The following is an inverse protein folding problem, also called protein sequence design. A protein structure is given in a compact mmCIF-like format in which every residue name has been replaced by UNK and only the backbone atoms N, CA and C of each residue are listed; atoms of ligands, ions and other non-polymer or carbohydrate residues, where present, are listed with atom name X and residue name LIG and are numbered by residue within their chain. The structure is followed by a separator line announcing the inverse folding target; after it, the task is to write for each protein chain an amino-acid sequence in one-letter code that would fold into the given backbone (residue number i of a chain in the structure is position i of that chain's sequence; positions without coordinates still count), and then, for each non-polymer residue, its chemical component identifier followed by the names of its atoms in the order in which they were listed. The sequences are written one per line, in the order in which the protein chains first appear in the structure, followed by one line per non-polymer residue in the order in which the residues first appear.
data_IF_911492393571
#
_entry.id   IF_911492393571
#
_cell.length_a   1.000
_cell.length_b   1.000
_cell.length_c   1.000
_cell.angle_alpha   90.00
_cell.angle_beta   90.00
_cell.angle_gamma   90.00
#
_symmetry.space_group_name_H-M   'P 1'
#
loop_
_entity.id
_entity.type
_entity.pdbx_description
1 polymer ?
#
# COMPACT_ATOMS: atom_id res chain seq x y z
N UNK A 1 -2.55 -9.47 8.57
CA UNK A 1 -4.03 -8.63 8.68
C UNK A 1 -4.63 -8.07 7.85
N UNK A 2 -4.05 -6.96 7.35
CA UNK A 2 -4.36 -5.85 6.12
C UNK A 2 -4.79 -6.75 4.87
N UNK A 3 -4.01 -8.08 4.88
CA UNK A 3 -4.50 -8.69 3.54
C UNK A 3 -5.93 -9.37 4.00
N UNK A 4 -5.92 -9.62 4.83
CA UNK A 4 -7.45 -10.71 5.64
C UNK A 4 -8.68 -9.58 5.66
N UNK A 5 -8.66 -8.17 5.91
CA UNK A 5 -9.40 -7.22 5.60
C UNK A 5 -9.60 -6.98 4.52
N UNK A 6 -8.55 -6.54 3.52
CA UNK A 6 -9.02 -5.87 2.08
C UNK A 6 -9.69 -6.94 1.56
N UNK A 7 -9.30 -8.71 1.72
CA UNK A 7 -10.28 -9.66 1.20
C UNK A 7 -11.32 -9.79 1.27
N UNK A 8 -11.89 -9.48 2.71
CA UNK A 8 -12.92 -9.09 3.47
C UNK A 8 -13.80 -8.10 3.03
N UNK A 9 -13.15 -6.95 2.39
CA UNK A 9 -13.41 -5.93 1.57
C UNK A 9 -13.76 -5.96 0.64
N UNK A 10 -13.43 -6.94 0.06
CA UNK A 10 -13.61 -7.67 -1.59
C UNK A 10 -12.44 -6.15 -2.79
N UNK A 11 -11.66 -6.09 -1.77
CA UNK A 11 -10.38 -5.01 -2.19
C UNK A 11 -9.78 -5.93 -3.05
N UNK A 12 -8.66 -5.53 -4.30
CA UNK A 12 -7.67 -6.32 -4.89
C UNK A 12 -6.65 -6.99 -4.30
N UNK A 13 -6.50 -8.13 -5.18
CA UNK A 13 -5.81 -9.07 -4.79
C UNK A 13 -4.13 -8.70 -4.39
N UNK A 14 -3.04 -9.99 -3.94
CA UNK A 14 -1.41 -9.64 -3.62
C UNK A 14 -0.80 -10.78 -4.88
N UNK A 15 -0.44 -10.63 -5.33
CA UNK A 15 0.76 -11.16 -6.86
C UNK A 15 2.31 -10.76 -6.65
N UNK A 16 2.76 -11.73 -6.11
CA UNK A 16 4.43 -11.53 -5.83
C UNK A 16 4.86 -12.60 -6.75
N UNK A 17 4.39 -12.88 -7.83
CA UNK A 17 5.18 -13.70 -8.84
C UNK A 17 5.40 -12.71 -10.38
N UNK A 18 5.34 -11.25 -9.99
CA UNK A 18 5.32 -10.34 -11.23
C UNK A 18 7.03 -9.50 -11.01
N UNK A 19 7.51 -9.62 -12.53
CA UNK A 19 8.91 -8.72 -12.28
C UNK A 19 8.68 -7.17 -12.70
N UNK A 20 8.43 -6.43 -11.75
CA UNK A 20 8.16 -5.45 -12.07
C UNK A 20 9.13 -4.12 -12.15
N UNK A 21 10.49 -5.18 -12.95
CA UNK A 21 11.22 -4.74 -13.60
C UNK A 21 11.69 -4.69 -14.92
N UNK A 22 10.93 -5.88 -14.92
CA UNK A 22 11.05 -6.49 -16.44
C UNK A 22 10.06 -6.59 -17.20
N UNK A 23 9.00 -6.78 -16.50
CA UNK A 23 7.62 -6.80 -17.19
C UNK A 23 7.15 -5.50 -17.47
N UNK A 24 6.69 -5.47 -19.17
CA UNK A 24 5.85 -3.95 -19.57
C UNK A 24 4.49 -3.75 -18.96
N UNK A 25 3.99 -4.69 -17.99
CA UNK A 25 2.60 -4.53 -17.70
C UNK A 25 2.31 -4.73 -16.31
N UNK A 26 2.06 -4.16 -15.50
CA UNK A 26 1.24 -3.65 -14.39
C UNK A 26 -0.46 -4.56 -14.35
N UNK A 27 -0.05 -5.96 -13.29
CA UNK A 27 -1.11 -6.51 -13.90
C UNK A 27 -2.38 -5.97 -13.47
N UNK A 28 -3.05 -5.80 -14.51
CA UNK A 28 -4.70 -5.35 -14.02
C UNK A 28 -5.38 -6.95 -14.73
N UNK A 29 -6.27 -7.28 -13.94
CA UNK A 29 -7.41 -7.99 -14.89
C UNK A 29 -8.49 -7.06 -15.82
N UNK A 30 -8.03 -7.51 -17.74
CA UNK A 30 -8.70 -6.64 -18.51
C UNK A 30 -10.40 -6.65 -18.28
N UNK A 31 -10.71 -7.60 -17.73
CA UNK A 31 -12.24 -7.46 -17.42
C UNK A 31 -12.80 -6.89 -16.13
N UNK A 32 -11.79 -6.48 -15.77
CA UNK A 32 -12.09 -5.71 -14.20
C UNK A 32 -10.93 -4.27 -14.18
N UNK A 33 -11.61 -3.12 -14.30
CA UNK A 33 -10.67 -1.72 -15.08
C UNK A 33 -10.50 -1.55 -13.61
N UNK A 34 -10.65 -1.56 -12.68
CA UNK A 34 -10.77 -1.61 -11.03
C UNK A 34 -9.43 -2.25 -10.86
N UNK A 35 -9.03 -3.26 -10.66
CA UNK A 35 -8.68 -4.34 -10.25
C UNK A 35 -6.74 -3.51 -10.54
N UNK A 36 -6.33 -4.30 -9.21
CA UNK A 36 -4.81 -4.11 -9.41
C UNK A 36 -4.39 -5.03 -8.53
N UNK A 37 -2.56 -4.92 -8.45
CA UNK A 37 -2.04 -5.78 -7.90
C UNK A 37 -1.26 -4.77 -6.77
N UNK A 38 -1.66 -4.98 -5.09
CA UNK A 38 -1.84 -4.86 -3.95
C UNK A 38 -0.37 -5.21 -3.63
N UNK A 39 0.71 -6.14 -4.34
CA UNK A 39 1.71 -6.67 -4.05
C UNK A 39 3.06 -5.61 -4.67
N UNK A 40 2.77 -4.12 -5.54
CA UNK A 40 3.66 -4.00 -6.11
C UNK A 40 4.54 -2.89 -5.84
N UNK A 41 4.00 -2.22 -4.34
CA UNK A 41 4.29 -1.39 -4.02
C UNK A 41 5.83 -1.87 -2.80
N UNK A 42 5.43 -3.29 -2.58
CA UNK A 42 6.58 -3.76 -1.95
C UNK A 42 7.29 -4.68 -3.16
N UNK A 43 6.97 -5.46 -3.98
CA UNK A 43 7.56 -5.78 -5.41
C UNK A 43 8.86 -4.58 -5.60
N UNK A 44 8.65 -3.01 -5.83
CA UNK A 44 9.22 -1.89 -5.84
C UNK A 44 10.08 -1.70 -5.23
N UNK A 45 10.18 -1.74 -3.38
CA UNK A 45 10.58 -1.04 -2.69
C UNK A 45 10.72 -1.69 -1.61
N UNK A 46 10.52 -3.27 -1.27
CA UNK A 46 10.90 -4.10 -0.32
C UNK A 46 12.33 -4.40 -0.31
N UNK A 47 13.27 -4.15 -1.07
CA UNK A 47 14.70 -4.51 -1.79
C UNK A 47 15.37 -3.21 -2.41
N UNK A 48 15.94 -2.10 -1.48
CA UNK A 48 16.32 -0.84 -1.79
C UNK A 48 17.21 -0.98 -2.56
N UNK A 49 18.21 -2.18 -2.85
CA UNK A 49 19.48 -2.21 -3.26
C UNK A 49 19.18 -2.56 -4.74
N UNK A 50 17.95 -3.83 -4.53
CA UNK A 50 17.41 -3.86 -6.19
C UNK A 50 16.64 -3.08 -6.89
N UNK A 51 15.74 -1.63 -6.12
CA UNK A 51 15.23 -0.65 -6.88
C UNK A 51 16.07 -0.14 -7.33
N UNK A 52 17.15 0.23 -6.57
CA UNK A 52 18.31 1.47 -7.15
C UNK A 52 19.47 0.71 -8.31
N UNK A 53 19.24 -0.70 -8.05
CA UNK A 53 20.22 -1.14 -9.33
C UNK A 53 19.16 -1.15 -10.83
N UNK A 54 18.04 -0.96 -10.89
CA UNK A 54 17.41 -1.62 -11.70
C UNK A 54 16.28 0.11 -12.75
N UNK A 55 16.89 1.28 -11.39
CA UNK A 55 16.34 2.12 -11.63
C UNK A 55 17.05 3.65 -11.30
N UNK A 56 17.29 4.82 -12.14
CA UNK A 56 17.86 5.63 -11.75
C UNK A 56 17.74 6.53 -10.81
N UNK A 57 16.80 6.11 -9.84
CA UNK A 57 16.86 7.15 -8.82
C UNK A 57 16.99 6.33 -7.46
N UNK A 58 17.68 7.32 -6.54
CA UNK A 58 17.93 6.89 -4.95
C UNK A 58 16.54 6.54 -4.16
N UNK A 59 15.97 6.19 -3.48
CA UNK A 59 15.47 6.09 -2.02
C UNK A 59 16.01 7.07 -1.20
N UNK A 60 15.16 8.05 -0.54
CA UNK A 60 15.54 8.86 0.44
C UNK A 60 14.53 8.79 1.66
N UNK A 61 13.64 8.03 1.15
CA UNK A 61 12.26 7.91 2.66
C UNK A 61 11.66 6.25 1.81
N UNK A 62 11.32 5.66 2.73
CA UNK A 62 11.08 4.20 2.22
C UNK A 62 9.97 4.09 4.08
N UNK A 63 8.84 4.55 3.83
CA UNK A 63 8.05 4.42 5.62
C UNK A 63 6.51 3.88 4.73
N UNK A 64 6.46 2.99 6.34
CA UNK A 64 5.14 2.47 5.90
C UNK A 64 3.89 3.58 6.66
N UNK A 65 2.95 3.74 6.17
CA UNK A 65 1.56 4.31 6.65
C UNK A 65 0.43 3.88 6.42
N UNK A 66 -0.93 4.42 7.30
CA UNK A 66 -2.31 4.04 7.32
C UNK A 66 -2.60 3.05 6.99
N UNK A 67 -3.32 2.21 8.45
CA UNK A 67 -3.75 1.33 8.67
C UNK A 67 -5.57 1.32 8.58
N UNK A 68 -6.11 1.32 9.37
CA UNK A 68 -7.25 1.64 9.75
C UNK A 68 -7.95 3.29 9.59
N UNK A 69 -7.22 3.85 9.22
CA UNK A 69 -7.88 5.47 9.46
C UNK A 69 -8.34 5.08 8.28
N UNK A 70 -7.24 4.39 6.89
CA UNK A 70 -7.63 5.03 5.61
C UNK A 70 -9.38 4.47 4.88
N UNK A 71 -9.67 2.88 5.73
CA UNK A 71 -10.86 2.50 5.34
C UNK A 71 -12.33 3.45 6.40
N UNK A 72 -11.69 4.05 7.15
CA UNK A 72 -12.38 4.46 8.56
C UNK A 72 -12.77 5.89 8.10
N UNK A 73 -11.86 6.98 7.10
CA UNK A 73 -11.83 8.25 6.99
C UNK A 73 -13.15 8.01 6.09
N UNK A 74 -13.33 7.37 4.99
CA UNK A 74 -14.34 7.54 3.94
C UNK A 74 -13.37 7.39 3.21
N UNK A 75 -12.14 6.78 3.13
CA UNK A 75 -11.09 6.16 2.00
C UNK A 75 -11.72 5.44 0.68
N UNK A 76 -11.48 5.71 -0.61
CA UNK A 76 -11.76 4.91 -1.86
C UNK A 76 -11.65 3.34 -1.62
N UNK A 77 -12.30 2.51 -1.63
CA UNK A 77 -11.99 1.19 -1.85
C UNK A 77 -12.89 0.44 -2.64
N UNK A 78 -12.65 0.17 -3.84
CA UNK A 78 -13.29 -0.48 -5.07
C UNK A 78 -14.25 -1.68 -4.43
N UNK A 79 -15.21 -1.14 -4.86
CA UNK A 79 -16.46 -2.50 -4.74
C UNK A 79 -16.87 -2.21 -3.13
N UNK A 80 -16.31 -2.10 -2.63
CA UNK A 80 -16.87 -1.63 -0.69
C UNK A 80 -17.31 -0.64 -0.63
N UNK A 81 -18.54 -0.65 0.06
CA UNK A 81 -18.88 0.46 0.61
C UNK A 81 -17.94 1.27 1.78
N UNK A 82 -18.19 2.88 1.59
CA UNK A 82 -17.11 3.12 2.85
C UNK A 82 -17.57 3.29 4.05
N UNK A 83 -16.93 3.96 5.01
CA UNK A 83 -17.44 3.70 6.40
C UNK A 83 -16.55 5.14 6.83
N UNK A 84 -17.14 6.08 7.33
CA UNK A 84 -16.63 7.42 7.67
C UNK A 84 -17.09 7.44 9.73
N UNK A 85 -16.15 7.49 10.00
CA UNK A 85 -16.13 7.88 11.58
C UNK A 85 -16.34 9.51 11.74
N UNK A 86 -17.11 10.00 12.86
CA UNK A 86 -16.72 11.03 13.21
C UNK A 86 -15.19 11.93 13.51
N UNK A 87 -14.85 12.90 13.37
CA UNK A 87 -13.55 13.22 13.45
C UNK A 87 -12.33 13.13 14.83
N UNK A 88 -13.38 13.35 15.64
CA UNK A 88 -13.08 12.52 17.23
C UNK A 88 -12.31 11.07 17.23
N UNK A 89 -13.31 10.22 16.86
CA UNK A 89 -12.82 8.98 16.69
C UNK A 89 -11.53 8.66 15.55
N UNK A 90 -11.56 9.39 14.51
CA UNK A 90 -10.31 9.25 13.29
C UNK A 90 -9.32 9.59 14.39
N UNK A 91 -9.28 10.69 15.49
CA UNK A 91 -7.95 11.06 15.84
C UNK A 91 -7.52 9.82 16.78
N UNK A 92 -8.18 9.02 16.98
CA UNK A 92 -8.43 8.10 18.24
C UNK A 92 -7.36 7.13 16.88
N UNK A 93 -8.37 6.44 16.17
CA UNK A 93 -7.81 5.41 15.01
C UNK A 93 -6.61 6.08 14.77
N UNK A 94 -5.90 7.01 14.40
CA UNK A 94 -4.62 7.56 13.71
C UNK A 94 -3.86 7.62 15.01
N UNK A 95 -3.99 7.77 16.11
CA UNK A 95 -2.80 7.50 17.27
C UNK A 95 -2.35 6.08 17.54
N UNK A 96 -3.66 4.80 17.51
CA UNK A 96 -3.56 3.42 17.85
C UNK A 96 -3.03 3.09 16.14
N UNK A 97 -3.18 3.55 14.58
CA UNK A 97 -2.84 3.07 13.58
C UNK A 97 -1.10 3.39 13.94
N UNK A 98 -1.05 4.50 13.95
CA UNK A 98 1.06 4.86 14.29
C UNK A 98 1.42 4.10 14.99
N UNK A 99 0.96 3.32 16.52
CA UNK A 99 1.51 2.65 17.13
C UNK A 99 1.64 0.93 16.53
N UNK A 100 0.61 0.50 16.00
CA UNK A 100 0.69 -0.18 15.18
C UNK A 100 1.67 -0.94 14.04
N UNK A 101 1.40 0.06 12.89
CA UNK A 101 2.22 0.56 12.69
C UNK A 101 3.77 0.14 12.38
N UNK A 102 4.11 0.93 13.84
CA UNK A 102 5.59 0.72 14.15
C UNK A 102 5.59 -0.69 14.75
N UNK A 103 4.78 -0.95 15.84
CA UNK A 103 5.47 -2.34 16.04
C UNK A 103 5.27 -3.28 15.30
N UNK A 104 4.33 -3.49 14.16
CA UNK A 104 4.29 -4.70 13.28
C UNK A 104 3.86 -4.46 11.77
N UNK A 105 4.79 -3.35 10.63
CA UNK A 105 4.55 -2.82 9.90
C UNK A 105 4.64 -3.51 9.02
N UNK A 106 4.63 -4.43 8.33
CA UNK A 106 4.51 -5.62 7.65
C UNK A 106 3.13 -6.39 7.65
N UNK A 107 2.22 -6.50 9.11
CA UNK A 107 0.95 -6.85 8.68
C UNK A 107 0.08 -5.77 8.64
N UNK A 108 0.03 -4.47 9.32
CA UNK A 108 -0.75 -3.70 9.75
C UNK A 108 -0.75 -2.83 8.83
N UNK A 109 0.49 -1.90 7.83
CA UNK A 109 0.32 -0.98 6.95
C UNK A 109 -0.08 -1.47 5.65
N UNK A 110 -1.25 -0.53 5.26
CA UNK A 110 -1.57 -0.44 4.27
C UNK A 110 -1.17 0.49 3.19
N UNK A 111 -0.61 1.48 3.31
CA UNK A 111 -0.04 2.33 2.50
C UNK A 111 2.11 2.92 2.74
N UNK A 112 2.08 2.97 2.03
CA UNK A 112 3.90 3.36 2.04
C UNK A 112 3.72 4.86 1.37
N UNK A 113 5.06 5.47 1.98
CA UNK A 113 5.43 6.18 1.27
C UNK A 113 6.68 6.67 0.94
N UNK A 114 7.19 7.02 -0.36
CA UNK A 114 8.45 6.97 -0.90
C UNK A 114 8.74 8.35 -1.13
N UNK A 115 10.21 8.73 -1.05
CA UNK A 115 10.70 9.96 -1.86
C UNK A 115 12.34 9.55 -2.55
N UNK A 116 12.14 9.76 -4.23
CA UNK A 116 12.80 9.43 -4.89
C UNK A 116 13.79 10.55 -5.17
N UNK A 117 14.91 10.49 -5.44
CA UNK A 117 16.05 11.61 -5.79
C UNK A 117 16.46 11.31 -7.06
N UNK A 118 16.47 11.92 -8.09
CA UNK A 118 17.10 11.59 -9.60
C UNK A 118 18.80 12.31 -9.08
N UNK A 119 19.88 11.16 -9.51
CA UNK A 119 21.34 11.53 -9.58
C UNK A 119 21.66 12.79 -9.95
N UNK A 120 22.20 13.63 -9.77
CA UNK A 120 22.90 14.70 -9.51
C UNK A 120 23.95 14.56 -10.76
#
# INVERSE_FOLDING_TARGET
LMRLILFIMKHEGYSYKKDVFNENVISNDPSDPWSANCAIPDLLFKDISKFESNVPLKILLNEFNEFLIFPLSGGVIAKSKTIELPFTLLKLVNLLDKIMIKLMPSICAFGRSVVLQKPI
#
